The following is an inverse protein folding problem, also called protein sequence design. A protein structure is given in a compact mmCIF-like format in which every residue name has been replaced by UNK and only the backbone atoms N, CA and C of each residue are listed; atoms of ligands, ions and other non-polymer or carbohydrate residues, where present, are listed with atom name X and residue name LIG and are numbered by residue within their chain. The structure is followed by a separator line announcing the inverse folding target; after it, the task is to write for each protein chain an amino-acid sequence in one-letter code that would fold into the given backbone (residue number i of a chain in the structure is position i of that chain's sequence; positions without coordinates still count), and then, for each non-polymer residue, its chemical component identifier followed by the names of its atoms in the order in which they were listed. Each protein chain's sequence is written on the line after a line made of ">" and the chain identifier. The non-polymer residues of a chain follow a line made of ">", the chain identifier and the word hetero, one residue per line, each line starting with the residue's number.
data_IF_844960725329
#
_entry.id   IF_844960725329
#
_cell.length_a   1.000
_cell.length_b   1.000
_cell.length_c   1.000
_cell.angle_alpha   90.00
_cell.angle_beta   90.00
_cell.angle_gamma   90.00
#
_symmetry.space_group_name_H-M   'P 1'
#
loop_
_entity.id
_entity.type
_entity.pdbx_description
1 polymer ?
#
# COMPACT_ATOMS: atom_id res chain seq x y z
N UNK A 1 -26.88 44.11 16.83
CA UNK A 1 -26.24 45.49 16.18
C UNK A 1 -25.09 45.24 15.48
N UNK A 2 -25.08 45.53 14.26
CA UNK A 2 -25.47 45.91 13.05
C UNK A 2 -25.11 45.08 12.20
N UNK A 3 -25.41 44.57 10.49
CA UNK A 3 -24.75 43.71 9.14
C UNK A 3 -24.16 44.98 8.09
N UNK A 4 -23.56 44.29 7.48
CA UNK A 4 -23.57 44.26 6.54
C UNK A 4 -24.44 45.26 5.42
N UNK A 5 -23.41 46.38 5.02
CA UNK A 5 -23.96 47.34 3.63
C UNK A 5 -23.18 47.48 3.08
N UNK A 6 -22.83 47.16 1.26
CA UNK A 6 -22.49 48.26 0.39
C UNK A 6 -22.69 47.63 -1.13
N UNK A 7 -23.75 47.43 -1.34
CA UNK A 7 -24.54 48.53 -2.56
C UNK A 7 -23.16 48.43 -4.10
N UNK A 8 -23.85 48.52 -5.10
CA UNK A 8 -23.96 48.70 -6.28
C UNK A 8 -25.81 48.35 -7.12
N UNK A 9 -26.15 49.60 -6.46
CA UNK A 9 -26.47 50.03 -8.10
C UNK A 9 -27.72 49.83 -8.67
N UNK A 10 -28.91 50.61 -9.35
CA UNK A 10 -29.76 50.45 -10.36
C UNK A 10 -29.45 50.70 -11.17
N UNK A 11 -30.28 49.91 -12.29
CA UNK A 11 -30.50 50.86 -13.48
C UNK A 11 -32.04 50.00 -13.93
N UNK A 12 -32.49 51.25 -14.11
CA UNK A 12 -34.42 50.89 -14.29
C UNK A 12 -34.10 50.89 -15.84
N UNK A 13 -35.46 50.06 -16.58
CA UNK A 13 -35.77 49.91 -17.91
C UNK A 13 -37.01 49.99 -17.98
N UNK A 14 -37.63 50.79 -18.22
CA UNK A 14 -39.37 51.18 -18.68
C UNK A 14 -39.65 49.89 -20.21
N UNK A 15 -40.80 49.35 -19.85
CA UNK A 15 -41.52 48.83 -20.73
C UNK A 15 -41.65 49.56 -21.91
N UNK A 16 -41.86 48.71 -23.30
CA UNK A 16 -42.61 48.90 -24.37
C UNK A 16 -42.80 47.73 -25.14
N UNK A 17 -44.13 47.36 -25.03
CA UNK A 17 -44.61 46.31 -26.12
C UNK A 17 -44.41 46.01 -27.90
N UNK A 18 -43.24 45.54 -28.43
CA UNK A 18 -43.02 45.16 -29.47
C UNK A 18 -42.70 43.84 -29.90
N UNK A 19 -43.76 43.05 -30.71
CA UNK A 19 -43.32 41.76 -31.44
C UNK A 19 -42.24 42.01 -32.16
N UNK A 20 -41.29 40.99 -32.17
CA UNK A 20 -40.02 41.18 -33.07
C UNK A 20 -39.74 39.26 -32.76
N UNK A 21 -39.84 38.43 -34.27
CA UNK A 21 -39.14 37.44 -34.78
C UNK A 21 -38.13 36.58 -33.37
N UNK A 22 -38.04 35.38 -33.77
CA UNK A 22 -37.37 34.22 -33.30
C UNK A 22 -35.65 34.49 -33.21
N UNK A 23 -34.57 35.14 -33.15
CA UNK A 23 -33.57 35.54 -33.47
C UNK A 23 -32.96 34.14 -33.36
N UNK A 24 -32.56 33.65 -34.18
CA UNK A 24 -31.55 32.47 -34.20
C UNK A 24 -30.15 33.22 -34.10
N UNK A 25 -29.53 33.08 -33.09
CA UNK A 25 -28.19 33.68 -33.00
C UNK A 25 -27.25 32.29 -32.58
N UNK A 26 -26.11 32.87 -33.81
CA UNK A 26 -24.66 31.63 -33.43
C UNK A 26 -23.62 32.90 -32.70
N UNK A 27 -24.05 32.25 -31.15
CA UNK A 27 -22.70 33.07 -30.78
C UNK A 27 -21.26 32.40 -30.34
N UNK A 28 -20.30 33.07 -30.67
CA UNK A 28 -18.98 32.90 -30.23
C UNK A 28 -18.24 33.24 -29.12
N UNK A 29 -18.00 32.01 -28.31
CA UNK A 29 -17.14 32.33 -27.02
C UNK A 29 -15.73 32.22 -27.25
N UNK A 30 -14.79 32.94 -27.06
CA UNK A 30 -13.46 32.61 -27.07
C UNK A 30 -12.56 31.72 -25.66
N UNK A 31 -12.40 30.67 -25.42
CA UNK A 31 -11.62 30.28 -24.41
C UNK A 31 -9.93 30.90 -24.10
N UNK A 32 -9.65 30.82 -23.30
CA UNK A 32 -8.31 31.11 -22.85
C UNK A 32 -7.20 30.07 -23.36
N UNK A 33 -7.37 29.37 -23.96
CA UNK A 33 -6.53 28.22 -24.60
C UNK A 33 -6.72 28.50 -26.10
N UNK A 34 -7.60 29.48 -26.59
CA UNK A 34 -7.56 29.48 -28.25
C UNK A 34 -8.47 28.93 -28.82
N UNK A 35 -9.44 27.71 -28.48
CA UNK A 35 -10.26 27.56 -29.10
C UNK A 35 -11.82 27.89 -28.92
N UNK A 36 -11.91 28.44 -29.66
CA UNK A 36 -13.61 28.64 -30.02
C UNK A 36 -14.86 27.62 -30.30
N UNK A 37 -15.80 27.89 -29.87
CA UNK A 37 -16.74 27.12 -29.96
C UNK A 37 -18.31 27.97 -30.27
N UNK A 38 -19.10 27.79 -31.53
CA UNK A 38 -19.97 28.26 -32.13
C UNK A 38 -21.25 27.08 -31.62
N UNK A 39 -22.23 28.06 -31.30
CA UNK A 39 -23.92 27.16 -31.19
C UNK A 39 -25.08 28.07 -31.08
N UNK A 40 -25.92 26.92 -31.43
CA UNK A 40 -27.40 27.61 -31.83
C UNK A 40 -27.82 27.81 -30.75
N UNK A 41 -28.30 29.00 -30.21
CA UNK A 41 -29.09 29.11 -29.03
C UNK A 41 -30.74 29.02 -29.21
N UNK A 42 -31.57 28.62 -28.82
CA UNK A 42 -32.91 28.68 -28.91
C UNK A 42 -33.65 28.76 -27.52
N UNK A 43 -34.29 30.18 -27.26
CA UNK A 43 -34.76 30.92 -25.65
C UNK A 43 -33.40 29.96 -24.72
N UNK A 44 -32.34 30.92 -25.02
CA UNK A 44 -31.52 31.04 -23.66
C UNK A 44 -31.12 29.51 -23.41
N UNK A 45 -31.60 28.35 -23.69
CA UNK A 45 -30.51 27.04 -23.26
C UNK A 45 -30.15 26.81 -24.64
N UNK A 46 -29.00 25.90 -24.70
CA UNK A 46 -28.22 25.09 -25.57
C UNK A 46 -29.30 24.06 -25.52
N UNK A 47 -29.52 23.92 -26.90
CA UNK A 47 -29.63 22.39 -27.10
C UNK A 47 -29.66 21.14 -27.36
N UNK A 48 -29.59 20.61 -26.59
CA UNK A 48 -29.73 19.07 -26.82
C UNK A 48 -30.62 18.52 -27.59
N UNK A 49 -30.31 17.96 -28.46
CA UNK A 49 -31.32 17.47 -29.84
C UNK A 49 -31.07 15.85 -29.35
N UNK A 50 -32.61 15.18 -29.22
CA UNK A 50 -32.44 14.15 -29.20
C UNK A 50 -34.29 13.62 -29.58
N UNK A 51 -33.74 13.85 -31.34
CA UNK A 51 -35.17 13.24 -32.25
C UNK A 51 -34.71 12.72 -33.53
N UNK A 52 -35.24 11.62 -34.07
CA UNK A 52 -34.91 10.30 -34.82
C UNK A 52 -35.01 11.27 -36.41
N UNK A 53 -34.24 10.33 -37.00
CA UNK A 53 -34.01 9.76 -38.22
C UNK A 53 -32.72 9.37 -38.78
N UNK A 54 -33.14 8.08 -39.34
CA UNK A 54 -31.73 7.05 -39.74
C UNK A 54 -31.34 8.01 -41.22
N UNK A 55 -30.08 8.05 -41.40
CA UNK A 55 -29.46 8.27 -42.55
C UNK A 55 -27.74 8.69 -41.41
N UNK A 56 -26.73 8.30 -42.28
CA UNK A 56 -25.43 8.86 -42.36
C UNK A 56 -24.89 9.57 -40.85
N UNK A 57 -23.98 8.44 -40.12
CA UNK A 57 -23.55 8.94 -38.49
C UNK A 57 -21.92 9.17 -39.61
N UNK A 58 -22.43 10.78 -39.21
CA UNK A 58 -20.63 11.62 -39.50
C UNK A 58 -20.61 11.53 -37.33
N UNK A 59 -19.26 10.63 -36.94
CA UNK A 59 -18.92 10.69 -35.55
C UNK A 59 -18.49 12.50 -34.97
N UNK A 60 -19.47 13.05 -34.78
CA UNK A 60 -18.67 14.13 -33.71
C UNK A 60 -17.93 13.91 -32.64
N UNK A 61 -16.86 14.16 -32.73
CA UNK A 61 -16.09 14.37 -31.22
C UNK A 61 -16.79 14.66 -29.88
N UNK A 62 -17.10 14.05 -28.92
CA UNK A 62 -17.50 14.30 -27.55
C UNK A 62 -16.22 15.26 -27.01
N UNK A 63 -16.29 16.36 -26.40
CA UNK A 63 -15.10 16.92 -25.39
C UNK A 63 -15.17 15.72 -24.59
N UNK A 64 -13.47 15.63 -24.72
CA UNK A 64 -12.91 14.94 -23.37
C UNK A 64 -12.75 15.38 -21.96
N UNK A 65 -13.96 14.47 -21.44
CA UNK A 65 -13.46 14.62 -19.81
C UNK A 65 -11.89 14.52 -19.54
N UNK A 66 -11.25 15.72 -18.56
CA UNK A 66 -9.60 15.23 -18.35
C UNK A 66 -9.47 13.51 -17.83
N UNK A 67 -10.11 12.80 -17.55
CA UNK A 67 -10.46 11.33 -16.82
C UNK A 67 -10.06 10.58 -17.52
N UNK A 68 -10.60 10.66 -18.82
CA UNK A 68 -10.56 9.38 -20.11
C UNK A 68 -8.86 9.10 -20.53
N UNK A 69 -8.47 9.72 -20.37
CA UNK A 69 -6.94 9.39 -20.72
C UNK A 69 -6.34 8.65 -20.25
N UNK A 70 -6.38 8.10 -18.99
CA UNK A 70 -5.26 7.18 -18.30
C UNK A 70 -6.49 5.33 -18.38
N UNK A 71 -7.40 5.52 -19.04
CA UNK A 71 -8.29 4.19 -19.05
C UNK A 71 -8.37 4.54 -20.32
N UNK A 72 -8.67 3.41 -21.69
CA UNK A 72 -8.51 3.24 -22.15
C UNK A 72 -10.33 2.81 -22.76
N UNK A 73 -10.83 3.70 -23.72
CA UNK A 73 -12.50 3.94 -24.21
C UNK A 73 -12.18 1.99 -24.63
N UNK A 74 -13.63 1.79 -23.49
CA UNK A 74 -14.44 1.13 -24.25
C UNK A 74 -15.58 0.64 -24.89
N UNK A 75 -15.06 0.97 -26.46
CA UNK A 75 -16.15 0.46 -27.73
C UNK A 75 -15.31 -0.23 -28.65
N UNK A 76 -15.54 -1.46 -29.09
CA UNK A 76 -15.07 -2.53 -29.78
C UNK A 76 -15.12 -1.89 -31.16
N UNK A 77 -14.00 -2.59 -31.34
CA UNK A 77 -13.38 -2.00 -33.25
C UNK A 77 -11.77 -2.49 -32.85
N UNK A 78 -11.34 -3.40 -33.23
CA UNK A 78 -10.23 -3.67 -34.07
C UNK A 78 -9.29 -2.49 -34.98
N UNK A 79 -8.70 -2.52 -33.85
CA UNK A 79 -6.76 -2.27 -34.85
C UNK A 79 -5.79 -1.34 -34.00
N UNK A 80 -5.00 -2.05 -33.75
CA UNK A 80 -3.64 -2.08 -32.75
C UNK A 80 -3.35 -0.52 -32.90
N UNK A 81 -2.51 -0.63 -31.48
CA UNK A 81 -1.15 0.00 -30.92
C UNK A 81 -1.66 -0.45 -29.47
N UNK A 82 -0.41 -0.35 -29.04
CA UNK A 82 0.30 -0.96 -27.35
C UNK A 82 0.52 0.12 -26.73
N UNK A 83 -1.52 0.01 -25.89
CA UNK A 83 -1.20 0.63 -25.09
C UNK A 83 -1.69 -0.61 -23.68
N UNK A 84 0.19 -0.15 -22.79
CA UNK A 84 0.12 -1.28 -21.87
C UNK A 84 -0.97 -1.70 -21.19
N UNK A 85 -1.69 -3.08 -21.28
CA UNK A 85 -2.59 -3.59 -20.43
C UNK A 85 -1.69 -4.08 -19.53
N UNK A 86 -2.60 -3.72 -18.22
CA UNK A 86 -1.46 -4.03 -16.86
C UNK A 86 -2.19 -5.23 -16.95
N UNK A 87 -0.93 -6.65 -17.77
CA UNK A 87 -0.88 -8.22 -18.03
C UNK A 87 -0.59 -8.45 -16.35
N UNK A 88 -1.14 -8.63 -15.20
CA UNK A 88 -0.61 -9.16 -13.73
C UNK A 88 -0.52 -10.68 -14.49
N UNK A 89 0.58 -11.18 -14.83
CA UNK A 89 1.00 -12.58 -15.09
C UNK A 89 0.84 -13.60 -13.90
N UNK A 90 -0.96 -13.47 -13.53
CA UNK A 90 -1.18 -14.35 -12.69
C UNK A 90 -1.62 -16.01 -13.06
N UNK A 91 -0.99 -16.13 -14.39
CA UNK A 91 -0.56 -17.39 -15.18
C UNK A 91 0.30 -18.25 -14.72
N UNK A 92 1.00 -18.30 -14.20
CA UNK A 92 2.23 -19.74 -13.09
C UNK A 92 0.89 -19.92 -11.91
N UNK A 93 0.01 -18.97 -11.15
CA UNK A 93 -0.95 -19.23 -10.17
C UNK A 93 -1.84 -19.65 -10.55
N UNK A 94 -2.49 -19.82 -11.55
CA UNK A 94 -3.93 -20.42 -12.25
C UNK A 94 -3.43 -21.58 -13.08
N UNK A 95 -1.82 -21.90 -13.26
CA UNK A 95 -1.53 -23.09 -13.86
C UNK A 95 -2.29 -24.83 -13.67
N UNK A 96 -2.55 -24.63 -12.37
CA UNK A 96 -3.20 -25.93 -12.06
C UNK A 96 -5.08 -26.02 -12.29
N UNK A 97 -5.70 -24.77 -12.61
CA UNK A 97 -7.18 -24.55 -12.43
C UNK A 97 -7.76 -24.49 -13.55
N UNK A 98 -8.84 -25.37 -14.09
CA UNK A 98 -9.61 -25.48 -15.52
C UNK A 98 -10.15 -24.10 -15.97
N UNK A 99 -10.54 -23.45 -16.73
CA UNK A 99 -10.02 -22.13 -17.17
C UNK A 99 -9.63 -21.08 -17.40
N UNK A 100 -8.50 -21.20 -17.52
CA UNK A 100 -7.59 -20.29 -17.21
C UNK A 100 -8.03 -18.90 -17.49
N UNK A 101 -8.42 -18.80 -18.54
CA UNK A 101 -8.84 -17.49 -18.98
C UNK A 101 -10.37 -16.70 -18.56
N UNK A 102 -11.40 -17.30 -17.78
CA UNK A 102 -12.89 -16.85 -17.04
C UNK A 102 -11.89 -16.86 -16.08
N UNK A 103 -11.31 -17.57 -15.18
CA UNK A 103 -10.89 -16.96 -13.96
C UNK A 103 -9.82 -15.75 -14.02
N UNK A 104 -9.36 -15.62 -14.59
CA UNK A 104 -8.53 -14.83 -14.90
C UNK A 104 -9.09 -13.37 -14.94
N UNK A 105 -10.52 -13.47 -15.80
CA UNK A 105 -11.58 -12.07 -16.21
C UNK A 105 -11.85 -12.02 -15.04
N UNK A 106 -12.36 -12.96 -14.18
CA UNK A 106 -13.20 -13.07 -12.74
C UNK A 106 -12.16 -12.03 -11.78
N UNK A 107 -10.67 -12.49 -11.48
CA UNK A 107 -9.98 -11.92 -11.24
C UNK A 107 -9.34 -10.44 -10.91
N UNK A 108 -9.31 -10.21 -12.38
CA UNK A 108 -9.07 -8.68 -13.16
C UNK A 108 -10.40 -8.37 -12.43
N UNK A 109 -11.56 -8.61 -12.84
CA UNK A 109 -12.85 -7.67 -12.32
C UNK A 109 -12.86 -7.36 -10.93
N UNK A 110 -12.61 -8.05 -10.26
CA UNK A 110 -12.28 -7.97 -8.48
C UNK A 110 -11.44 -6.53 -8.12
N UNK A 111 -10.17 -7.02 -9.07
CA UNK A 111 -8.79 -6.23 -9.50
C UNK A 111 -9.24 -4.84 -9.11
N UNK A 112 -9.84 -4.51 -10.43
CA UNK A 112 -10.64 -3.34 -11.05
C UNK A 112 -11.44 -2.77 -10.07
N UNK A 113 -12.50 -3.73 -9.68
CA UNK A 113 -13.44 -3.00 -8.76
C UNK A 113 -12.46 -2.28 -7.69
N UNK A 114 -11.87 -2.48 -6.97
CA UNK A 114 -10.97 -1.71 -5.77
C UNK A 114 -9.64 -1.14 -6.10
N UNK A 115 -9.45 -1.20 -6.96
CA UNK A 115 -8.22 -0.48 -7.82
C UNK A 115 -8.12 0.79 -7.15
N UNK A 116 -8.94 1.97 -6.65
CA UNK A 116 -8.66 3.15 -6.58
C UNK A 116 -8.52 3.21 -5.10
N UNK A 117 -8.95 1.81 -4.31
CA UNK A 117 -8.46 1.73 -2.73
C UNK A 117 -7.03 1.07 -2.50
N UNK A 118 -6.92 -0.12 -3.65
CA UNK A 118 -5.33 -0.44 -3.57
C UNK A 118 -4.62 0.25 -4.04
N UNK A 119 -5.04 1.35 -4.68
CA UNK A 119 -3.89 2.49 -5.19
C UNK A 119 -3.43 3.36 -3.44
N UNK A 120 -4.83 3.62 -3.42
CA UNK A 120 -4.24 4.37 -2.18
C UNK A 120 -3.27 3.76 -0.86
N UNK A 121 -4.26 2.32 -1.09
CA UNK A 121 -2.82 1.84 -0.09
C UNK A 121 -1.77 1.52 -0.11
N UNK A 122 -1.28 0.86 -1.29
CA UNK A 122 0.04 0.99 -1.96
C UNK A 122 0.60 2.49 -1.77
N UNK A 123 0.00 3.50 -2.33
CA UNK A 123 0.80 4.93 -2.21
C UNK A 123 1.09 5.33 -0.70
N UNK A 124 0.10 5.44 0.21
CA UNK A 124 0.19 5.18 1.88
C UNK A 124 1.40 4.56 2.28
N UNK A 125 1.28 3.11 2.40
CA UNK A 125 2.69 2.67 2.52
C UNK A 125 4.14 2.62 2.15
N UNK A 126 3.83 2.51 0.69
CA UNK A 126 5.02 4.01 -0.10
C UNK A 126 5.61 4.92 0.56
N UNK A 127 4.67 5.62 1.38
CA UNK A 127 5.28 7.00 1.83
C UNK A 127 5.68 6.65 3.11
N UNK A 128 5.42 5.68 3.43
CA UNK A 128 6.55 5.76 5.07
C UNK A 128 8.02 5.55 5.16
N UNK A 129 8.51 6.39 6.45
CA UNK A 129 9.56 6.69 6.32
C UNK A 129 10.20 7.78 5.58
N UNK A 130 9.41 8.14 4.62
CA UNK A 130 10.02 9.79 3.72
C UNK A 130 9.93 10.50 4.16
N UNK A 131 11.08 11.51 4.68
CA UNK A 131 10.65 12.89 4.91
C UNK A 131 10.31 13.58 3.87
N UNK A 132 10.47 13.63 2.87
CA UNK A 132 9.73 14.32 1.64
C UNK A 132 8.68 13.78 0.96
N UNK A 133 8.25 14.86 0.44
CA UNK A 133 6.63 15.00 -0.05
C UNK A 133 6.87 14.04 -1.34
N UNK A 134 8.49 13.65 -2.20
CA UNK A 134 8.41 13.30 -3.52
C UNK A 134 8.83 12.36 -3.69
N UNK A 135 8.08 11.18 -4.33
CA UNK A 135 8.55 9.97 -5.29
C UNK A 135 9.65 8.70 -4.25
N UNK A 136 8.86 8.11 -3.86
CA UNK A 136 9.64 6.26 -4.32
C UNK A 136 7.71 6.10 -4.50
N UNK A 137 7.84 5.66 -6.26
CA UNK A 137 6.52 5.62 -6.79
C UNK A 137 6.79 3.69 -6.50
N UNK A 138 7.44 2.97 -5.44
CA UNK A 138 7.43 1.91 -5.12
C UNK A 138 7.04 1.73 -3.95
N UNK A 139 7.02 0.65 -3.87
CA UNK A 139 6.52 -0.08 -2.12
C UNK A 139 7.77 -0.89 -1.58
N UNK A 140 8.32 -0.45 -0.64
CA UNK A 140 9.89 -1.17 0.07
C UNK A 140 9.18 -2.89 0.19
N UNK A 141 9.84 -3.52 0.60
CA UNK A 141 9.54 -4.63 0.83
C UNK A 141 9.25 -4.29 2.62
N UNK A 142 10.08 -4.05 2.98
CA UNK A 142 10.05 -3.91 4.34
C UNK A 142 8.75 -2.77 4.45
N UNK A 143 7.81 -2.20 3.92
CA UNK A 143 7.05 -0.93 4.14
C UNK A 143 5.98 -2.32 4.01
N UNK A 144 5.98 -3.44 2.75
CA UNK A 144 4.86 -4.10 2.66
C UNK A 144 4.46 -5.42 3.64
N UNK A 145 5.96 -5.53 4.51
CA UNK A 145 6.04 -7.04 5.57
C UNK A 145 4.83 -5.07 6.88
N UNK A 146 5.32 -4.07 6.99
CA UNK A 146 4.52 -3.50 7.64
C UNK A 146 2.64 -3.40 6.98
N UNK A 147 2.44 -3.53 5.77
CA UNK A 147 0.93 -3.62 5.48
C UNK A 147 0.36 -5.14 6.08
N UNK A 148 1.03 -5.88 5.59
CA UNK A 148 0.68 -7.38 5.95
C UNK A 148 0.79 -7.38 7.84
N UNK A 149 1.87 -6.67 8.49
CA UNK A 149 1.50 -6.92 9.98
C UNK A 149 -0.19 -5.99 10.41
N UNK A 150 0.09 -4.64 9.88
CA UNK A 150 -1.52 -3.88 9.94
C UNK A 150 -2.65 -4.32 9.76
N UNK A 151 -2.59 -5.19 8.52
CA UNK A 151 -4.05 -6.00 8.03
C UNK A 151 -3.77 -7.06 8.84
N UNK A 152 -3.15 -7.96 10.24
CA UNK A 152 -3.10 -8.75 11.01
C UNK A 152 -2.83 -10.19 9.79
N UNK A 153 -2.64 -9.92 8.87
CA UNK A 153 -2.74 -11.24 7.84
C UNK A 153 -1.18 -12.51 9.09
N UNK A 154 -0.89 -12.14 9.56
CA UNK A 154 0.37 -13.00 10.71
C UNK A 154 -1.04 -13.92 12.11
N UNK A 155 -1.90 -12.97 11.71
CA UNK A 155 -3.01 -13.77 12.53
C UNK A 155 -3.73 -14.48 11.86
N UNK A 156 -3.49 -14.92 10.95
CA UNK A 156 -4.22 -15.81 10.08
C UNK A 156 -3.56 -17.48 9.83
N UNK A 157 -2.42 -17.96 10.70
CA UNK A 157 -1.76 -18.99 11.20
C UNK A 157 -0.53 -19.07 10.10
N UNK A 158 -0.05 -17.66 10.10
CA UNK A 158 1.32 -17.48 9.12
C UNK A 158 2.26 -16.30 9.44
N UNK A 159 3.47 -17.10 9.76
CA UNK A 159 4.42 -15.59 9.97
C UNK A 159 4.49 -14.76 8.94
N UNK A 160 4.50 -13.16 8.76
CA UNK A 160 4.88 -12.65 8.00
C UNK A 160 6.24 -12.78 7.03
N UNK A 161 7.12 -13.88 7.49
CA UNK A 161 8.12 -14.02 6.60
C UNK A 161 7.43 -15.33 5.48
N UNK A 162 6.59 -16.30 6.22
CA UNK A 162 6.15 -17.39 5.28
C UNK A 162 5.10 -16.46 4.16
N UNK A 163 4.46 -15.46 4.95
CA UNK A 163 3.36 -14.61 4.13
C UNK A 163 3.86 -14.04 2.71
N UNK A 164 4.97 -13.24 3.39
CA UNK A 164 6.25 -12.86 2.11
C UNK A 164 6.91 -13.71 1.21
N UNK A 165 6.92 -15.11 1.62
CA UNK A 165 7.65 -16.51 0.85
C UNK A 165 6.49 -16.65 -0.32
N UNK A 166 5.36 -16.51 0.22
CA UNK A 166 4.38 -17.35 -0.51
C UNK A 166 4.30 -15.31 -1.89
N UNK A 167 4.15 -15.03 -1.42
CA UNK A 167 3.99 -13.66 -1.76
C UNK A 167 4.89 -13.33 -3.06
N UNK A 168 6.15 -13.51 -2.87
CA UNK A 168 7.22 -12.60 -3.86
C UNK A 168 8.39 -13.88 -3.96
N UNK A 169 8.49 -14.08 -4.56
CA UNK A 169 9.24 -15.35 -5.44
C UNK A 169 10.86 -15.33 -5.34
N UNK A 170 11.50 -14.30 -4.70
CA UNK A 170 12.77 -13.84 -4.57
C UNK A 170 13.23 -13.71 -3.10
N UNK A 171 14.71 -13.71 -2.85
CA UNK A 171 15.04 -13.29 -1.37
C UNK A 171 14.78 -12.22 -0.89
N UNK A 172 14.71 -12.30 0.93
CA UNK A 172 13.98 -11.19 1.12
C UNK A 172 14.61 -9.63 0.96
N UNK A 173 15.25 -9.15 0.59
CA UNK A 173 15.98 -7.91 0.48
C UNK A 173 14.84 -6.79 1.12
N UNK A 174 14.83 -6.33 2.20
CA UNK A 174 14.07 -4.87 2.69
C UNK A 174 13.78 -3.71 1.93
N UNK A 175 14.66 -3.68 1.20
CA UNK A 175 14.76 -2.51 0.66
C UNK A 175 14.05 -2.22 -0.75
N UNK A 176 14.72 -3.75 -1.15
CA UNK A 176 13.87 -4.34 -2.21
C UNK A 176 12.64 -3.36 -3.06
N UNK A 177 12.64 -2.39 -4.15
CA UNK A 177 11.13 -2.31 -4.71
C UNK A 177 9.63 -3.38 -5.48
N UNK A 178 8.48 -3.18 -4.47
CA UNK A 178 7.50 -4.02 -5.27
C UNK A 178 6.66 -3.50 -5.73
N UNK A 179 6.75 -3.35 -6.79
CA UNK A 179 6.08 -2.47 -8.07
C UNK A 179 4.46 -2.52 -7.63
N UNK A 180 3.31 -1.64 -8.03
CA UNK A 180 1.78 -1.91 -7.98
C UNK A 180 1.49 -3.38 -8.57
N UNK A 181 2.19 -3.56 -9.62
CA UNK A 181 1.87 -4.93 -10.43
C UNK A 181 2.23 -6.43 -9.23
N UNK A 182 3.56 -6.41 -8.81
CA UNK A 182 3.41 -7.22 -7.94
C UNK A 182 3.13 -7.11 -6.92
N UNK A 183 2.58 -5.76 -5.89
CA UNK A 183 1.72 -5.73 -4.66
C UNK A 183 0.08 -6.39 -5.02
N UNK A 184 -0.63 -6.32 -6.37
CA UNK A 184 -1.44 -7.11 -6.69
C UNK A 184 -1.55 -8.59 -6.58
N UNK A 185 -0.33 -9.13 -7.81
CA UNK A 185 0.01 -10.11 -7.55
C UNK A 185 0.26 -11.50 -6.43
N UNK A 186 0.69 -10.11 -5.00
CA UNK A 186 1.03 -11.01 -3.95
C UNK A 186 -0.28 -10.94 -3.28
N UNK A 187 -1.59 -9.41 -3.27
CA UNK A 187 -2.62 -9.72 -2.59
C UNK A 187 -3.55 -11.10 -3.15
N UNK A 188 -3.32 -11.64 -4.26
CA UNK A 188 -4.26 -12.64 -5.32
C UNK A 188 -3.27 -13.60 -4.16
N UNK A 189 -2.40 -13.90 -4.36
CA UNK A 189 -1.42 -14.99 -3.93
C UNK A 189 -1.54 -15.74 -2.54
N UNK A 190 -1.32 -14.41 -1.71
CA UNK A 190 -1.99 -14.49 0.16
C UNK A 190 -3.57 -15.02 -0.07
N UNK A 191 -4.32 -14.07 -0.93
CA UNK A 191 -5.78 -14.91 -0.35
C UNK A 191 -5.83 -15.82 -0.92
N UNK A 192 -5.86 -16.50 -2.31
CA UNK A 192 -5.65 -18.24 -2.30
C UNK A 192 -4.72 -18.82 -1.39
N UNK A 193 -3.84 -18.38 -1.13
CA UNK A 193 -3.50 -19.45 -0.07
C UNK A 193 -4.15 -19.43 1.28
N UNK A 194 -4.63 -18.44 1.60
CA UNK A 194 -5.28 -18.14 3.15
C UNK A 194 -6.88 -19.00 2.73
N UNK A 195 -7.67 -18.54 2.10
CA UNK A 195 -8.87 -19.58 1.78
C UNK A 195 -9.44 -20.30 0.87
N UNK A 196 -8.56 -20.78 -0.28
CA UNK A 196 -8.51 -22.24 -1.01
C UNK A 196 -9.39 -22.96 -0.93
N UNK A 197 -9.05 -23.77 0.43
CA UNK A 197 -9.40 -24.91 1.22
C UNK A 197 -10.90 -24.75 1.77
N UNK A 198 -10.98 -23.37 1.80
CA UNK A 198 -12.85 -22.62 2.79
C UNK A 198 -13.78 -22.13 1.34
N UNK A 199 -13.01 -22.02 0.26
CA UNK A 199 -13.99 -21.06 -0.49
C UNK A 199 -13.87 -22.15 -1.88
N UNK A 200 -13.71 -23.50 -2.09
CA UNK A 200 -13.62 -24.56 -2.63
C UNK A 200 -12.83 -24.10 -4.10
N UNK A 201 -11.58 -23.40 -3.64
CA UNK A 201 -11.01 -22.95 -4.62
C UNK A 201 -10.69 -21.43 -5.44
N UNK A 202 -11.95 -21.06 -5.59
CA UNK A 202 -12.30 -19.84 -6.28
C UNK A 202 -11.67 -18.90 -6.00
N UNK A 203 -10.66 -18.46 -6.72
CA UNK A 203 -9.49 -17.13 -6.62
C UNK A 203 -10.17 -15.98 -6.43
N UNK A 204 -10.92 -15.33 -7.63
CA UNK A 204 -11.60 -14.74 -7.40
C UNK A 204 -12.46 -13.93 -6.34
N UNK A 205 -12.95 -15.08 -5.59
CA UNK A 205 -13.92 -15.27 -4.21
C UNK A 205 -12.84 -14.66 -3.37
N UNK A 206 -12.34 -15.44 -3.09
CA UNK A 206 -10.77 -15.43 -2.32
C UNK A 206 -10.11 -14.05 -2.17
N UNK A 207 -10.31 -13.95 -3.37
CA UNK A 207 -9.85 -12.06 -3.22
C UNK A 207 -10.54 -11.35 -2.91
N UNK A 208 -11.66 -11.66 -2.96
CA UNK A 208 -12.75 -10.40 -2.42
C UNK A 208 -12.89 -10.65 -1.31
N UNK A 209 -12.99 -11.77 -0.53
CA UNK A 209 -12.94 -11.84 0.92
C UNK A 209 -11.66 -11.71 1.36
N UNK A 210 -10.75 -11.60 1.26
CA UNK A 210 -9.25 -11.28 1.67
C UNK A 210 -9.11 -9.47 1.44
N UNK A 211 -9.36 -9.29 0.58
CA UNK A 211 -9.53 -7.77 0.68
C UNK A 211 -11.09 -7.03 1.08
N UNK A 212 -12.24 -7.50 1.42
CA UNK A 212 -12.84 -7.36 2.23
C UNK A 212 -13.35 -7.01 4.07
N UNK A 213 -12.70 -8.56 4.20
CA UNK A 213 -12.08 -8.61 5.58
C UNK A 213 -11.29 -8.52 6.26
N UNK A 214 -9.61 -8.26 5.15
CA UNK A 214 -8.83 -8.27 6.14
C UNK A 214 -8.03 -7.22 5.35
N UNK A 215 -7.90 -6.82 4.24
CA UNK A 215 -7.00 -5.80 3.68
C UNK A 215 -7.79 -4.56 3.84
N UNK A 216 -8.93 -4.23 3.49
CA UNK A 216 -9.51 -2.70 3.39
C UNK A 216 -10.14 -2.22 4.88
N UNK A 217 -10.68 -3.13 5.93
CA UNK A 217 -10.60 -2.81 7.20
C UNK A 217 -9.36 -2.34 8.26
N UNK A 218 -8.51 -2.53 8.10
CA UNK A 218 -7.41 -2.75 8.77
C UNK A 218 -5.97 -1.85 8.16
N UNK A 219 -6.04 -1.57 6.45
CA UNK A 219 -4.98 -1.07 5.73
C UNK A 219 -4.86 0.37 6.50
N UNK A 220 -3.47 0.78 6.33
CA UNK A 220 -3.27 2.49 6.61
C UNK A 220 -3.92 2.46 8.56
N UNK A 221 -3.60 1.30 9.06
CA UNK A 221 -3.62 1.67 10.48
C UNK A 221 -2.14 1.15 11.27
N UNK A 222 -1.44 1.78 10.86
CA UNK A 222 0.09 1.87 11.26
C UNK A 222 -0.22 1.08 13.01
N UNK A 223 1.00 -0.17 13.02
CA UNK A 223 0.66 -0.52 14.45
C UNK A 223 2.65 -1.00 14.48
N UNK A 224 2.53 -1.29 15.86
CA UNK A 224 4.86 -1.34 16.13
C UNK A 224 5.23 0.16 16.04
N UNK A 225 6.23 -0.15 16.16
CA UNK A 225 7.43 0.79 16.86
C UNK A 225 8.53 1.01 15.65
N UNK A 226 8.75 0.63 14.62
CA UNK A 226 9.81 0.97 13.75
C UNK A 226 9.11 2.35 12.51
N UNK A 227 7.65 2.34 12.41
CA UNK A 227 7.16 3.43 11.89
C UNK A 227 6.02 4.09 12.38
N UNK A 228 6.80 5.09 12.99
CA UNK A 228 5.48 5.88 14.05
C UNK A 228 4.73 6.73 13.60
N UNK A 229 5.01 7.44 12.25
CA UNK A 229 3.89 7.67 11.30
C UNK A 229 4.36 7.92 9.83
N UNK A 230 3.38 8.69 9.49
CA UNK A 230 3.65 8.29 7.54
C UNK A 230 5.05 9.21 7.49
N UNK A 231 5.16 10.25 7.80
CA UNK A 231 6.55 11.12 7.51
C UNK A 231 7.58 10.79 8.80
N UNK A 232 7.80 9.73 9.53
CA UNK A 232 8.51 9.74 10.67
C UNK A 232 8.63 7.91 10.91
N UNK A 233 9.69 7.87 10.76
CA UNK A 233 10.55 6.08 11.37
C UNK A 233 11.52 6.32 12.79
N UNK A 234 11.18 5.68 13.10
CA UNK A 234 11.86 5.63 14.68
C UNK A 234 13.07 5.14 13.97
N UNK A 235 13.58 4.42 12.75
CA UNK A 235 14.47 3.67 12.75
C UNK A 235 14.87 4.70 11.33
N UNK A 236 16.20 4.67 11.71
CA UNK A 236 16.83 5.70 10.42
C UNK A 236 17.46 4.41 9.20
N UNK A 237 17.54 4.55 7.98
CA UNK A 237 18.26 3.98 6.92
C UNK A 237 19.23 3.15 7.47
N UNK A 238 20.15 3.89 7.86
CA UNK A 238 21.64 3.43 8.13
C UNK A 238 21.13 2.19 9.52
N UNK A 239 20.36 1.79 9.80
CA UNK A 239 19.70 1.02 11.00
C UNK A 239 19.59 0.01 10.64
N UNK A 240 18.25 0.35 9.29
CA UNK A 240 17.71 -0.69 8.67
C UNK A 240 19.09 -1.51 7.93
N UNK A 241 20.36 -1.08 7.31
CA UNK A 241 21.04 -1.92 6.58
C UNK A 241 21.89 -2.67 7.68
N UNK A 242 22.20 -1.97 8.63
CA UNK A 242 22.78 -2.94 9.66
C UNK A 242 22.03 -3.81 10.15
N UNK A 243 20.94 -3.46 10.67
CA UNK A 243 19.79 -4.83 10.78
C UNK A 243 19.78 -6.11 9.79
N UNK A 244 19.39 -5.66 8.71
CA UNK A 244 19.43 -6.74 7.45
C UNK A 244 21.05 -7.17 7.54
N UNK A 245 22.41 -6.46 7.61
CA UNK A 245 23.48 -7.51 7.92
C UNK A 245 23.65 -8.20 8.92
N UNK A 246 23.05 -7.68 9.96
CA UNK A 246 22.64 -9.02 11.16
C UNK A 246 22.04 -10.01 10.87
N UNK A 247 20.91 -9.82 10.40
CA UNK A 247 19.72 -10.54 9.73
C UNK A 247 20.32 -11.84 8.84
N UNK A 248 20.93 -11.10 7.80
CA UNK A 248 22.27 -11.82 7.19
C UNK A 248 22.79 -12.99 7.95
N UNK A 249 23.70 -12.24 8.77
CA UNK A 249 25.08 -13.25 9.52
C UNK A 249 23.97 -14.62 10.21
N UNK A 250 22.82 -14.12 10.60
CA UNK A 250 21.88 -15.46 11.08
C UNK A 250 21.93 -16.33 10.23
N UNK A 251 21.18 -15.76 9.18
CA UNK A 251 20.31 -16.79 7.84
C UNK A 251 20.83 -17.81 7.86
N UNK A 252 19.72 -18.83 8.16
CA UNK A 252 19.23 -20.21 7.52
C UNK A 252 19.09 -20.66 6.53
N UNK A 253 20.17 -21.47 5.40
CA UNK A 253 19.35 -22.21 4.17
C UNK A 253 18.76 -23.44 4.35
N UNK A 254 17.72 -23.67 4.03
CA UNK A 254 17.46 -24.97 3.78
C UNK A 254 17.23 -25.49 2.51
N UNK A 255 17.50 -26.35 2.09
CA UNK A 255 18.04 -26.90 0.77
C UNK A 255 16.30 -26.93 -0.20
N UNK A 256 15.24 -27.36 1.14
CA UNK A 256 13.63 -27.72 0.51
C UNK A 256 13.23 -26.33 0.43
N UNK A 257 13.24 -25.28 1.22
CA UNK A 257 12.25 -23.86 1.33
C UNK A 257 13.08 -23.15 0.66
N UNK A 258 14.12 -23.26 -0.09
CA UNK A 258 15.00 -22.05 -1.13
C UNK A 258 15.29 -20.76 -0.91
N UNK A 259 14.80 -20.53 0.77
CA UNK A 259 14.95 -18.67 0.78
C UNK A 259 15.61 -19.06 2.48
N UNK A 260 16.25 -17.99 2.46
CA UNK A 260 17.08 -17.40 3.74
C UNK A 260 16.35 -16.96 5.01
N UNK A 261 16.11 -17.59 6.16
CA UNK A 261 15.32 -16.92 7.35
C UNK A 261 16.38 -17.32 8.74
N UNK A 262 15.59 -16.59 9.41
CA UNK A 262 15.67 -16.46 11.31
C UNK A 262 14.77 -16.70 11.66
N UNK A 263 14.95 -17.58 13.14
CA UNK A 263 13.93 -17.91 14.04
C UNK A 263 14.18 -17.19 15.24
N UNK A 264 13.04 -16.62 16.00
CA UNK A 264 13.00 -16.03 16.88
C UNK A 264 13.97 -17.02 18.07
N UNK A 265 14.35 -17.87 18.17
CA UNK A 265 15.13 -18.28 18.59
C UNK A 265 16.74 -18.15 18.12
N UNK A 266 17.00 -18.30 16.85
CA UNK A 266 18.01 -17.59 15.95
C UNK A 266 18.58 -16.28 17.21
N UNK A 267 17.80 -15.41 17.24
CA UNK A 267 17.93 -14.08 17.12
C UNK A 267 17.86 -13.72 19.06
N UNK A 268 17.28 -14.70 19.85
CA UNK A 268 17.55 -14.76 21.04
C UNK A 268 18.93 -15.46 21.48
N UNK A 269 19.51 -16.52 21.02
CA UNK A 269 20.77 -16.82 20.90
C UNK A 269 21.63 -16.30 20.52
N UNK A 270 21.51 -14.91 19.60
CA UNK A 270 22.61 -14.16 19.70
C UNK A 270 22.59 -12.41 20.21
N UNK A 271 21.35 -12.47 21.00
CA UNK A 271 21.21 -11.62 22.04
C UNK A 271 22.20 -11.93 23.34
N UNK A 272 22.38 -13.34 23.76
CA UNK A 272 22.86 -13.83 24.30
C UNK A 272 24.48 -14.33 24.46
N UNK A 273 24.81 -14.38 23.12
CA UNK A 273 25.89 -14.82 22.56
C UNK A 273 27.43 -13.77 22.75
N UNK A 274 26.44 -12.29 22.01
CA UNK A 274 26.57 -11.33 22.28
C UNK A 274 26.77 -10.30 23.29
N UNK A 275 26.45 -11.11 24.47
CA UNK A 275 26.25 -10.56 25.96
C UNK A 275 25.13 -9.99 26.62
N UNK A 276 24.22 -9.01 25.10
CA UNK A 276 23.24 -8.71 25.50
C UNK A 276 22.45 -8.73 27.01
N UNK A 277 22.29 -10.19 26.32
CA UNK A 277 21.30 -10.86 27.59
C UNK A 277 22.16 -11.39 28.74
N UNK A 278 22.38 -11.48 29.85
CA UNK A 278 21.69 -10.28 30.98
C UNK A 278 22.06 -8.58 30.62
N UNK A 279 23.70 -8.48 30.44
CA UNK A 279 24.36 -6.83 30.70
C UNK A 279 23.55 -6.12 30.15
N UNK A 280 22.32 -6.11 29.39
CA UNK A 280 22.10 -4.90 29.00
C UNK A 280 20.79 -4.81 29.41
N UNK A 281 20.07 -5.87 28.96
CA UNK A 281 18.79 -6.50 29.34
C UNK A 281 18.51 -7.92 29.79
N UNK A 282 17.37 -7.61 30.38
CA UNK A 282 17.06 -9.02 31.01
C UNK A 282 16.17 -9.72 29.96
N UNK A 283 16.43 -11.16 30.09
CA UNK A 283 16.03 -12.38 29.11
C UNK A 283 14.52 -12.12 28.91
N UNK A 284 14.00 -11.75 29.68
CA UNK A 284 12.52 -11.75 29.41
C UNK A 284 11.63 -10.81 28.93
N UNK A 285 12.27 -9.52 28.81
CA UNK A 285 12.57 -8.34 28.16
C UNK A 285 12.12 -8.99 26.42
N UNK A 286 13.54 -9.34 26.35
CA UNK A 286 13.70 -9.94 25.10
C UNK A 286 12.54 -10.78 24.60
N UNK A 287 12.18 -11.64 25.39
CA UNK A 287 11.13 -12.83 25.21
C UNK A 287 9.79 -12.18 24.90
N UNK A 288 9.26 -10.94 25.97
CA UNK A 288 8.34 -10.31 25.69
C UNK A 288 8.29 -9.71 24.67
N UNK A 289 9.66 -8.81 23.98
CA UNK A 289 9.65 -8.18 22.77
C UNK A 289 9.47 -8.82 21.37
N UNK A 290 9.48 -10.23 21.32
CA UNK A 290 9.88 -11.18 20.53
C UNK A 290 8.14 -11.85 20.05
N UNK A 291 7.32 -12.02 21.39
CA UNK A 291 6.27 -12.57 21.18
C UNK A 291 5.11 -11.48 21.05
N UNK A 292 5.37 -10.63 21.21
CA UNK A 292 4.40 -9.43 21.86
C UNK A 292 3.27 -8.78 20.94
N UNK A 293 3.44 -9.36 18.97
CA UNK A 293 2.66 -9.03 18.44
C UNK A 293 2.36 -10.65 17.05
N UNK A 294 2.80 -11.29 17.74
CA UNK A 294 3.27 -13.22 17.04
C UNK A 294 2.25 -13.79 18.09
N UNK A 295 1.22 -14.20 17.10
CA UNK A 295 -0.29 -14.88 17.73
C UNK A 295 0.62 -16.26 17.76
N UNK A 296 1.59 -16.58 16.50
CA UNK A 296 1.66 -18.34 16.61
C UNK A 296 2.82 -18.51 18.01
N UNK A 297 3.31 -17.35 18.50
CA UNK A 297 4.70 -17.69 19.29
C UNK A 297 4.23 -17.69 20.82
N UNK A 298 3.00 -17.79 21.26
CA UNK A 298 2.44 -18.29 22.80
C UNK A 298 1.28 -19.08 22.59
N UNK A 299 1.63 -20.54 23.05
CA UNK A 299 0.91 -21.56 23.38
C UNK A 299 0.47 -21.02 24.56
N UNK A 300 -0.82 -21.95 25.69
CA UNK A 300 -0.92 -21.10 26.42
C UNK A 300 0.08 -21.37 27.36
N UNK A 301 0.94 -22.38 27.35
CA UNK A 301 1.67 -22.45 28.68
C UNK A 301 3.24 -22.28 28.14
N UNK A 302 3.36 -21.82 27.09
CA UNK A 302 4.93 -22.21 26.35
C UNK A 302 5.22 -21.27 25.28
N UNK A 303 6.84 -20.94 24.74
CA UNK A 303 7.01 -20.12 23.98
C UNK A 303 7.41 -20.96 22.40
N UNK A 304 6.80 -20.77 21.65
CA UNK A 304 7.02 -21.26 20.20
C UNK A 304 8.24 -20.45 19.81
N UNK A 305 9.82 -20.54 19.39
CA UNK A 305 10.49 -19.55 19.22
C UNK A 305 10.97 -20.34 17.37
N UNK A 306 10.42 -21.38 17.24
CA UNK A 306 10.73 -21.69 15.89
C UNK A 306 10.24 -21.04 15.01
N UNK A 307 9.50 -19.84 15.03
CA UNK A 307 8.71 -19.01 14.28
C UNK A 307 9.72 -18.14 13.26
N UNK A 308 9.76 -18.36 12.04
CA UNK A 308 10.46 -17.87 10.70
C UNK A 308 9.97 -16.17 10.84
N UNK A 309 11.48 -14.91 11.08
CA UNK A 309 11.19 -13.70 11.00
C UNK A 309 11.86 -12.98 10.05
N UNK A 310 10.76 -12.08 9.42
CA UNK A 310 11.43 -10.84 8.50
C UNK A 310 12.61 -9.88 9.37
N UNK A 311 13.31 -9.37 8.28
CA UNK A 311 14.12 -8.04 9.04
C UNK A 311 13.12 -6.96 9.82
N UNK A 312 11.67 -6.89 9.40
CA UNK A 312 10.77 -5.84 10.64
C UNK A 312 10.64 -6.46 11.61
N UNK A 313 10.92 -7.61 11.37
CA UNK A 313 10.21 -8.57 12.95
C UNK A 313 11.84 -8.44 14.13
N UNK A 314 13.20 -8.29 13.15
CA UNK A 314 14.05 -8.31 14.19
C UNK A 314 14.52 -6.30 14.56
N UNK A 315 13.76 -5.81 13.68
CA UNK A 315 13.80 -4.19 13.92
C UNK A 315 12.81 -3.59 14.95
N UNK A 316 11.89 -4.33 15.15
CA UNK A 316 10.69 -4.28 16.35
C UNK A 316 11.32 -4.81 17.03
N UNK A 317 11.81 -5.86 17.54
CA UNK A 317 12.76 -6.43 18.58
C UNK A 317 13.37 -5.76 19.36
N UNK A 318 14.29 -5.18 18.27
CA UNK A 318 15.53 -4.22 18.54
C UNK A 318 14.83 -2.90 19.66
N UNK A 319 13.63 -2.31 18.60
CA UNK A 319 13.36 -1.01 18.94
C UNK A 319 12.30 -1.34 20.05
N UNK A 320 11.64 -2.34 20.52
CA UNK A 320 11.21 -2.38 22.07
C UNK A 320 12.42 -2.58 23.10
N UNK A 321 13.34 -3.50 22.74
CA UNK A 321 14.60 -3.43 23.35
C UNK A 321 15.62 -2.16 23.63
N UNK A 322 15.68 -1.02 23.11
CA UNK A 322 15.90 0.05 23.10
C UNK A 322 14.84 1.14 23.75
N UNK A 323 13.96 0.80 23.56
CA UNK A 323 12.83 1.50 24.24
C UNK A 323 13.25 1.38 26.08
N UNK A 324 13.45 0.49 26.36
CA UNK A 324 13.58 -0.44 28.00
C UNK A 324 14.56 0.80 27.94
N UNK A 325 16.04 0.47 27.50
CA UNK A 325 17.17 1.00 27.76
C UNK A 325 16.93 2.77 28.30
N UNK A 326 15.80 3.44 27.01
CA UNK A 326 15.91 4.37 26.88
C UNK A 326 15.08 5.20 28.19
N UNK A 327 13.84 4.08 28.99
CA UNK A 327 13.27 4.77 30.08
C UNK A 327 14.23 4.65 30.89
N UNK A 328 15.09 3.88 31.64
CA UNK A 328 15.89 3.36 32.22
C UNK A 328 16.96 4.77 32.70
N UNK A 329 17.17 5.14 31.45
CA UNK A 329 17.96 6.67 31.45
C UNK A 329 17.74 7.76 31.67
N UNK A 330 16.10 7.87 32.08
CA UNK A 330 15.38 9.08 32.13
C UNK A 330 15.95 10.29 33.25
N UNK A 331 17.09 10.78 33.40
CA UNK A 331 17.14 11.81 34.12
C UNK A 331 18.00 13.35 33.34
N UNK A 332 18.20 12.86 32.05
CA UNK A 332 18.74 14.44 31.47
C UNK A 332 17.39 14.89 30.54
N UNK A 333 17.75 16.17 30.05
CA UNK A 333 16.89 17.16 28.94
C UNK A 333 17.39 16.67 28.07
N UNK A 334 17.44 15.46 26.86
CA UNK A 334 17.72 15.43 25.97
C UNK A 334 16.08 15.02 25.32
N UNK A 335 16.60 15.33 24.19
CA UNK A 335 15.44 15.22 23.40
C UNK A 335 15.04 13.53 23.00
N UNK A 336 13.50 13.23 23.96
CA UNK A 336 13.11 11.13 23.84
C UNK A 336 13.50 10.65 22.53
N UNK A 337 13.30 11.40 21.23
CA UNK A 337 13.45 10.19 19.42
C UNK A 337 14.81 10.09 19.53
N UNK A 338 15.74 10.97 20.29
CA UNK A 338 17.45 10.99 19.70
C UNK A 338 18.18 10.06 20.58
N UNK A 339 17.38 9.96 22.33
CA UNK A 339 18.01 8.89 23.04
C UNK A 339 17.22 7.51 22.35
N UNK A 340 16.04 7.32 21.76
CA UNK A 340 16.01 5.86 21.91
C UNK A 340 16.78 5.67 20.03
N UNK A 341 17.11 6.42 19.91
CA UNK A 341 17.53 6.32 18.48
C UNK A 341 18.78 6.01 18.97
N UNK A 342 19.72 6.22 19.84
CA UNK A 342 20.76 5.88 20.28
C UNK A 342 21.04 4.79 20.61
N UNK A 343 19.97 4.41 21.73
CA UNK A 343 19.89 3.37 22.51
C UNK A 343 19.17 1.79 21.53
N UNK A 344 18.85 1.94 20.44
CA UNK A 344 18.78 1.47 19.48
C UNK A 344 19.76 1.19 18.66
N UNK A 345 20.74 2.46 18.12
CA UNK A 345 21.82 2.19 17.89
C UNK A 345 23.26 1.06 18.89
N UNK A 346 22.63 1.30 20.36
CA UNK A 346 23.65 0.72 21.23
C UNK A 346 23.51 -0.78 20.96
N UNK A 347 22.08 -1.10 20.94
CA UNK A 347 21.63 -2.62 21.10
C UNK A 347 22.35 -3.54 19.79
N UNK A 348 21.87 -2.77 18.34
CA UNK A 348 22.76 -3.21 17.05
C UNK A 348 24.13 -3.36 17.19
N UNK A 349 24.68 -2.48 18.02
CA UNK A 349 26.27 -2.48 17.73
C UNK A 349 27.16 -3.73 18.34
N UNK A 350 26.21 -3.77 19.61
CA UNK A 350 26.61 -5.24 20.24
C UNK A 350 25.67 -6.16 19.60
N UNK A 351 24.94 -6.74 18.91
CA UNK A 351 24.55 -7.59 17.95
C UNK A 351 25.71 -8.13 17.01
N UNK A 352 26.20 -7.28 16.32
CA UNK A 352 26.61 -6.80 15.12
C UNK A 352 28.59 -7.13 15.39
N UNK A 353 28.88 -6.56 16.60
CA UNK A 353 30.13 -6.44 16.81
C UNK A 353 31.00 -7.73 16.31
N UNK A 354 31.72 -8.14 15.42
CA UNK A 354 32.78 -8.88 15.67
C UNK A 354 34.07 -9.43 16.29
N UNK A 355 34.01 -8.55 17.78
CA UNK A 355 35.13 -9.05 18.42
C UNK A 355 35.00 -10.63 18.75
N UNK A 356 35.42 -11.41 18.58
CA UNK A 356 36.27 -12.67 18.95
C UNK A 356 37.73 -12.10 19.40
#
# INVERSE_FOLDING_TARGET
>A
MVPLVRRFHSAQCTGVNGSMDSKKGVAHSPSKNGESFAGVFHRDRISSSRETDEEEREVFPRPKTPLGTLIGDVAGGEKGADSGRFSVSISPLLSPLADHHYQLQQVYSVILQYMSQLKRIYHYYSSLGSQSLQSSHCLTRLQFWQLLRDCRVHHRGLSIWEADTIAAQQPPCPTSCLLMREFLQSLVLLSHHLYSSTICGDVSACLSHFLTNLILPNACSLTGTVFTSISSSLVSPQQVDQCWDLYQSMATSTVNEGAMFVTMRSLLWRFKERGVVPSLIPAEVVVQALVQDQPLAVDQTDYNLDIKMTVLDVLETVSRCGQVISCEQSHDQVCESDKLSAAISQVLSKLIDNSE
#
